data_IF_720409291636
#
_entry.id   IF_720409291636
#
_cell.length_a   1.000
_cell.length_b   1.000
_cell.length_c   1.000
_cell.angle_alpha   90.00
_cell.angle_beta   90.00
_cell.angle_gamma   90.00
#
_symmetry.space_group_name_H-M   'P 1'
#
loop_
_entity.id
_entity.type
_entity.pdbx_description
1 polymer ?
#
# COMPACT_ATOMS: atom_id res chain seq x y z
N UNK A 1 42.74 -1.09 -28.85
CA UNK A 1 42.98 -2.93 -28.80
C UNK A 1 43.39 -3.36 -27.58
N UNK A 2 42.83 -4.28 -26.58
CA UNK A 2 42.79 -4.94 -25.85
C UNK A 2 42.00 -4.95 -24.31
N UNK A 3 41.14 -5.86 -24.29
CA UNK A 3 40.10 -5.58 -23.32
C UNK A 3 41.07 -6.24 -22.13
N UNK A 4 40.50 -5.96 -20.75
CA UNK A 4 40.66 -7.26 -19.63
C UNK A 4 39.53 -6.86 -18.87
N UNK A 5 38.79 -8.26 -18.41
CA UNK A 5 37.93 -8.50 -17.05
C UNK A 5 38.21 -8.40 -15.90
N UNK A 6 37.36 -7.47 -14.85
CA UNK A 6 37.43 -7.59 -13.50
C UNK A 6 36.57 -8.95 -12.38
N UNK A 7 37.42 -9.70 -11.98
CA UNK A 7 36.50 -11.05 -11.74
C UNK A 7 36.04 -10.19 -10.43
N UNK A 8 34.85 -10.38 -9.87
CA UNK A 8 33.63 -10.70 -9.00
C UNK A 8 34.15 -11.13 -8.14
N UNK A 9 34.13 -10.11 -6.38
CA UNK A 9 34.27 -10.62 -5.62
C UNK A 9 32.82 -11.50 -4.94
N UNK A 10 32.46 -12.20 -5.07
CA UNK A 10 31.44 -12.91 -4.00
C UNK A 10 31.42 -13.00 -2.90
N UNK A 11 31.02 -12.43 -2.53
CA UNK A 11 30.99 -12.27 -0.61
C UNK A 11 29.82 -13.78 -0.43
N UNK A 12 30.19 -14.00 0.70
CA UNK A 12 29.10 -15.42 0.76
C UNK A 12 27.86 -14.68 1.27
N UNK A 13 27.58 -15.43 1.05
CA UNK A 13 25.46 -14.87 1.90
C UNK A 13 25.23 -15.65 3.10
N UNK A 14 25.83 -15.47 4.00
CA UNK A 14 25.23 -16.21 5.41
C UNK A 14 23.91 -16.25 5.50
N UNK A 15 23.36 -17.41 5.76
CA UNK A 15 22.39 -18.42 5.64
C UNK A 15 22.04 -18.02 6.91
N UNK A 16 20.82 -17.09 7.06
CA UNK A 16 20.24 -17.24 8.94
C UNK A 16 19.22 -18.27 8.38
N UNK A 17 19.17 -18.75 9.77
CA UNK A 17 17.97 -20.11 9.54
C UNK A 17 16.70 -19.69 9.87
N UNK A 18 15.72 -20.07 9.06
CA UNK A 18 14.29 -19.21 9.44
C UNK A 18 13.32 -19.44 10.80
N UNK A 19 13.00 -18.27 10.96
CA UNK A 19 12.40 -18.02 11.81
C UNK A 19 11.18 -17.75 10.62
N UNK A 20 9.85 -18.41 10.79
CA UNK A 20 8.30 -18.30 10.66
C UNK A 20 7.86 -17.10 11.61
N UNK A 21 8.61 -15.59 10.91
CA UNK A 21 7.70 -14.25 11.23
C UNK A 21 6.44 -14.68 10.36
N UNK A 22 4.95 -14.04 10.91
CA UNK A 22 3.55 -13.89 9.97
C UNK A 22 4.44 -12.81 8.55
N UNK A 23 3.89 -13.46 7.52
CA UNK A 23 4.35 -13.49 6.77
C UNK A 23 3.58 -12.03 6.50
N UNK A 24 4.17 -10.87 6.91
CA UNK A 24 3.02 -9.42 6.46
C UNK A 24 3.45 -9.26 5.30
N UNK A 25 2.09 -8.98 4.79
CA UNK A 25 2.02 -8.48 2.71
C UNK A 25 2.82 -7.10 2.98
N UNK A 26 3.53 -7.26 2.03
CA UNK A 26 4.47 -6.08 1.54
C UNK A 26 3.38 -4.60 1.17
N UNK A 27 3.59 -3.77 1.46
CA UNK A 27 2.84 -2.18 1.03
C UNK A 27 2.76 -2.19 -0.10
N UNK A 28 1.38 -2.25 -0.92
CA UNK A 28 1.51 -2.10 -2.20
C UNK A 28 1.05 -0.79 -2.74
N UNK A 29 2.24 -1.05 -4.24
CA UNK A 29 2.33 0.33 -5.19
C UNK A 29 1.04 0.68 -5.92
N UNK A 30 0.17 0.01 -5.89
CA UNK A 30 -1.45 0.02 -6.45
C UNK A 30 -2.56 -0.29 -6.43
N UNK A 31 -3.86 -0.05 -6.68
CA UNK A 31 -4.53 -0.44 -6.48
C UNK A 31 -4.77 -1.87 -6.78
N UNK A 32 -4.31 -1.98 -7.47
CA UNK A 32 -4.59 -3.34 -8.36
C UNK A 32 -4.05 -4.41 -6.80
N UNK A 33 -2.60 -4.27 -7.07
CA UNK A 33 -1.96 -4.80 -5.97
C UNK A 33 -2.63 -4.89 -4.88
N UNK A 34 -3.17 -4.02 -4.27
CA UNK A 34 -3.59 -3.92 -2.99
C UNK A 34 -5.27 -5.13 -2.89
N UNK A 35 -5.76 -4.82 -3.96
CA UNK A 35 -6.96 -5.53 -4.12
C UNK A 35 -7.07 -7.16 -4.42
N UNK A 36 -5.83 -7.52 -4.87
CA UNK A 36 -5.28 -9.15 -4.84
C UNK A 36 -5.24 -9.55 -3.30
N UNK A 37 -4.20 -8.54 -2.48
CA UNK A 37 -4.23 -8.93 -1.38
C UNK A 37 -5.34 -8.99 -0.42
N UNK A 38 -5.51 -10.03 0.44
CA UNK A 38 -6.72 -9.95 1.26
C UNK A 38 -6.97 -8.95 2.11
N UNK A 39 -5.63 -8.71 3.03
CA UNK A 39 -5.35 -7.92 3.40
C UNK A 39 -5.72 -6.58 3.28
N UNK A 40 -4.93 -5.74 2.13
CA UNK A 40 -5.20 -4.88 1.97
C UNK A 40 -6.75 -4.90 1.49
N UNK A 41 -7.10 -5.52 1.26
CA UNK A 41 -8.47 -5.52 0.45
C UNK A 41 -9.75 -4.96 1.79
N UNK A 42 -9.24 -5.80 2.78
CA UNK A 42 -10.21 -5.67 4.04
C UNK A 42 -10.14 -4.61 4.60
N UNK A 43 -8.40 -3.86 4.41
CA UNK A 43 -8.49 -2.61 5.20
C UNK A 43 -9.08 -0.75 4.17
N UNK A 44 -9.04 -1.42 3.05
CA UNK A 44 -10.01 -0.58 2.04
C UNK A 44 -11.57 -0.49 1.97
N UNK A 45 -11.64 -1.56 2.43
CA UNK A 45 -13.07 -2.34 2.38
C UNK A 45 -14.08 -1.61 3.72
N UNK A 46 -12.96 -1.28 4.95
CA UNK A 46 -13.60 -0.59 5.91
C UNK A 46 -13.35 0.58 6.00
N UNK A 47 -12.44 1.33 5.20
CA UNK A 47 -12.45 2.58 5.35
C UNK A 47 -13.60 3.43 4.23
N UNK A 48 -13.57 2.50 3.20
CA UNK A 48 -14.93 2.66 2.39
C UNK A 48 -16.13 2.59 3.64
N UNK A 49 -16.69 1.42 4.44
CA UNK A 49 -17.86 1.26 5.16
C UNK A 49 -17.76 2.91 6.17
N UNK A 50 -16.45 3.11 6.83
CA UNK A 50 -16.82 3.95 7.94
C UNK A 50 -16.69 5.32 7.17
N UNK A 51 -16.23 5.99 5.50
CA UNK A 51 -16.84 7.13 4.75
C UNK A 51 -18.71 7.22 4.60
N UNK A 52 -18.91 5.93 4.28
CA UNK A 52 -20.59 5.95 3.95
C UNK A 52 -21.11 6.12 5.36
N UNK A 53 -20.67 5.53 6.33
CA UNK A 53 -21.13 5.61 8.14
C UNK A 53 -20.93 6.90 8.53
N UNK A 54 -20.02 7.87 7.97
CA UNK A 54 -20.00 9.17 8.52
C UNK A 54 -20.75 10.46 8.13
N UNK A 55 -21.43 10.09 6.71
CA UNK A 55 -22.26 10.66 5.83
C UNK A 55 -21.54 11.75 5.53
N UNK A 56 -20.04 11.75 5.56
CA UNK A 56 -19.68 13.29 5.03
C UNK A 56 -19.94 13.21 3.24
N UNK A 57 -20.27 12.06 2.64
CA UNK A 57 -19.87 11.83 1.20
C UNK A 57 -21.06 11.32 0.42
N UNK A 58 -22.15 12.14 -0.04
CA UNK A 58 -22.45 11.38 -1.72
C UNK A 58 -22.28 11.34 -2.58
N UNK A 59 -22.84 10.02 -3.13
CA UNK A 59 -22.19 9.88 -4.78
C UNK A 59 -23.26 10.40 -5.45
N UNK A 60 -22.54 11.36 -5.87
CA UNK A 60 -23.19 11.88 -6.93
C UNK A 60 -22.21 11.61 -8.62
N UNK A 61 -23.72 12.12 -9.17
CA UNK A 61 -23.48 11.31 -10.81
C UNK A 61 -22.70 13.25 -11.24
N UNK A 62 -21.75 12.68 -12.25
CA UNK A 62 -20.79 13.64 -12.71
C UNK A 62 -21.53 14.69 -13.76
N UNK A 63 -21.28 16.16 -13.25
CA UNK A 63 -22.20 17.06 -14.19
C UNK A 63 -21.39 17.19 -15.38
N UNK A 64 -21.87 17.33 -16.35
CA UNK A 64 -21.18 17.73 -17.75
C UNK A 64 -20.30 18.78 -17.51
N UNK A 65 -19.24 19.31 -17.93
CA UNK A 65 -18.42 20.32 -17.80
C UNK A 65 -17.72 20.23 -16.56
N UNK A 66 -18.02 19.86 -15.26
CA UNK A 66 -17.15 19.86 -14.03
C UNK A 66 -15.91 19.38 -14.37
N UNK A 67 -14.40 19.69 -13.24
CA UNK A 67 -12.94 19.00 -13.16
C UNK A 67 -13.76 18.31 -12.34
N UNK A 68 -13.27 17.06 -12.00
CA UNK A 68 -13.58 15.75 -11.04
C UNK A 68 -12.11 15.48 -10.35
N UNK A 69 -12.17 16.19 -8.77
CA UNK A 69 -10.96 16.03 -8.31
C UNK A 69 -10.86 14.55 -8.19
N UNK A 70 -9.57 14.22 -8.24
CA UNK A 70 -9.12 12.78 -8.21
C UNK A 70 -8.33 12.43 -7.12
N UNK A 71 -9.02 11.43 -6.49
CA UNK A 71 -8.21 11.00 -5.21
C UNK A 71 -7.66 9.46 -5.29
N UNK A 72 -6.92 9.43 -4.51
CA UNK A 72 -5.54 8.49 -4.23
C UNK A 72 -5.70 7.69 -2.93
N UNK A 73 -5.56 5.98 -2.85
CA UNK A 73 -5.38 5.35 -1.65
C UNK A 73 -3.65 5.62 -1.38
N UNK A 74 -3.71 5.89 -0.10
CA UNK A 74 -2.41 5.59 0.63
C UNK A 74 -2.70 4.29 1.55
N UNK A 75 -1.71 3.24 1.82
CA UNK A 75 -1.81 2.01 2.42
C UNK A 75 -0.10 2.71 3.31
N UNK A 76 -0.12 2.36 4.73
CA UNK A 76 0.87 1.95 5.53
C UNK A 76 0.32 0.99 7.00
N UNK A 77 1.59 0.23 7.21
CA UNK A 77 1.62 -0.60 8.41
C UNK A 77 1.61 0.10 9.37
N UNK A 78 0.41 -0.04 10.73
CA UNK A 78 0.64 0.70 11.88
C UNK A 78 1.29 -0.74 12.45
N UNK A 79 2.10 -0.29 13.35
CA UNK A 79 2.80 -1.26 14.40
C UNK A 79 2.36 -0.45 15.32
N UNK A 80 2.83 -1.29 16.91
CA UNK A 80 3.06 -0.88 17.97
C UNK A 80 4.38 -0.48 18.66
N UNK A 81 4.44 0.01 20.16
CA UNK A 81 5.53 0.52 20.52
C UNK A 81 6.81 -0.43 20.75
N UNK A 82 6.12 -1.92 20.36
CA UNK A 82 7.08 -2.58 20.93
C UNK A 82 7.86 -3.20 18.97
N UNK A 83 7.01 -2.37 18.23
CA UNK A 83 7.48 -2.66 16.57
C UNK A 83 6.98 -3.78 16.17
N UNK A 84 6.04 -4.38 16.85
CA UNK A 84 5.65 -5.73 16.00
C UNK A 84 3.96 -4.81 15.56
N UNK A 85 3.39 -5.67 13.89
CA UNK A 85 2.43 -5.39 13.72
C UNK A 85 1.24 -5.25 13.80
N UNK A 86 0.45 -3.77 13.99
CA UNK A 86 -0.85 -3.81 14.87
C UNK A 86 -1.95 -4.04 13.41
N UNK A 87 -1.87 -3.36 12.87
CA UNK A 87 -2.75 -3.59 11.46
C UNK A 87 -2.42 -2.96 9.86
N UNK A 88 -3.14 -3.54 9.19
CA UNK A 88 -2.96 -3.05 7.74
C UNK A 88 -4.20 -1.58 7.67
N UNK A 89 -3.72 -0.13 7.63
CA UNK A 89 -4.43 0.76 7.15
C UNK A 89 -4.12 1.27 5.57
N UNK A 90 -5.67 1.24 5.23
CA UNK A 90 -5.78 2.02 3.92
C UNK A 90 -6.50 3.43 4.68
N UNK A 91 -5.91 4.86 3.84
CA UNK A 91 -7.09 5.86 2.98
C UNK A 91 -7.21 6.30 1.88
N UNK A 92 -8.55 7.22 2.20
CA UNK A 92 -8.67 7.77 0.65
C UNK A 92 -8.71 8.91 0.67
N UNK A 93 -7.73 9.71 0.34
CA UNK A 93 -7.49 11.02 -0.56
C UNK A 93 -8.18 11.90 -1.35
N UNK A 94 -8.39 12.80 -1.23
CA UNK A 94 -8.75 13.81 -2.65
C UNK A 94 -7.03 14.46 -2.86
N UNK A 95 -6.60 15.09 -3.90
CA UNK A 95 -5.82 16.00 -4.25
C UNK A 95 -6.90 16.85 -4.53
N UNK A 96 -5.96 18.00 -3.32
CA UNK A 96 -6.92 19.55 -2.99
C UNK A 96 -6.89 20.04 -4.51
N UNK A 97 -6.48 19.84 -5.42
CA UNK A 97 -6.42 20.77 -6.86
C UNK A 97 -6.79 20.14 -8.09
N UNK A 98 -7.19 20.75 -8.90
CA UNK A 98 -7.95 20.51 -10.27
C UNK A 98 -6.87 20.94 -11.46
#
# INVERSE_FOLDING_TARGET
MVMRQAAGVLRPRVLSAAATEPRISPVPFSVRDALVDPHWRHAMVEEYAALLANQTWDLVPRSPGCNVVIGKWIWTHKRRVDGTMDRYKARWVLRGFT
#
